data_IF_765927838504
#
_entry.id   IF_765927838504
#
_cell.length_a   1.000
_cell.length_b   1.000
_cell.length_c   1.000
_cell.angle_alpha   90.00
_cell.angle_beta   90.00
_cell.angle_gamma   90.00
#
_symmetry.space_group_name_H-M   'P 1'
#
loop_
_entity.id
_entity.type
_entity.pdbx_description
1 polymer ?
#
# COMPACT_ATOMS: atom_id res chain seq x y z
N UNK A 1 84.22 93.15 -3.89
CA UNK A 1 83.20 92.38 -5.06
C UNK A 1 83.06 90.90 -4.76
N UNK A 2 81.47 90.61 -4.50
CA UNK A 2 81.27 88.95 -4.62
C UNK A 2 81.92 87.90 -3.80
N UNK A 3 81.27 87.05 -4.00
CA UNK A 3 79.79 87.11 -3.74
C UNK A 3 79.13 86.11 -2.47
N UNK A 4 78.04 86.60 -2.72
CA UNK A 4 76.56 85.95 -1.24
C UNK A 4 76.43 84.71 -1.73
N UNK A 5 76.48 83.78 -0.77
CA UNK A 5 76.25 82.51 -0.85
C UNK A 5 74.73 82.48 -0.85
N UNK A 6 73.74 82.14 -1.80
CA UNK A 6 72.63 82.02 -1.63
C UNK A 6 72.18 80.23 -1.38
N UNK A 7 72.31 79.91 -0.55
CA UNK A 7 71.64 78.79 -0.44
C UNK A 7 69.82 78.40 -0.50
N UNK A 8 69.49 77.78 -1.50
CA UNK A 8 68.03 77.78 -2.33
C UNK A 8 68.11 76.06 -1.08
N UNK A 9 67.39 75.70 -0.50
CA UNK A 9 66.88 74.54 -0.15
C UNK A 9 65.53 74.74 -1.29
N UNK A 10 66.09 73.57 -2.14
CA UNK A 10 65.01 72.89 -2.59
C UNK A 10 63.85 72.25 -1.76
N UNK A 11 62.91 72.18 -1.75
CA UNK A 11 61.45 71.36 -1.49
C UNK A 11 61.30 70.46 -1.48
N UNK A 12 61.58 69.42 -0.52
CA UNK A 12 61.46 67.72 -0.69
C UNK A 12 60.00 67.88 -0.88
N UNK A 13 59.15 67.27 -2.06
CA UNK A 13 58.29 66.71 -2.50
C UNK A 13 58.07 65.63 -1.87
N UNK A 14 56.81 65.79 -0.79
CA UNK A 14 56.95 64.11 -0.27
C UNK A 14 55.79 63.24 -1.02
N UNK A 15 56.02 62.85 -2.41
CA UNK A 15 55.16 62.33 -2.96
C UNK A 15 55.45 60.42 -2.85
N UNK A 16 54.83 60.01 -2.06
CA UNK A 16 54.79 58.57 -1.77
C UNK A 16 54.19 57.74 -1.18
N UNK A 17 53.47 58.63 0.38
CA UNK A 17 52.32 57.94 1.14
C UNK A 17 51.47 57.89 0.78
N UNK A 18 50.92 58.56 -0.27
CA UNK A 18 49.44 58.16 -1.14
C UNK A 18 49.21 57.09 -1.95
N UNK A 19 50.08 56.82 -2.57
CA UNK A 19 50.20 56.07 -3.26
C UNK A 19 50.08 54.49 -2.51
N UNK A 20 50.61 54.28 -1.51
CA UNK A 20 50.93 53.06 -0.54
C UNK A 20 49.18 53.10 -0.01
N UNK A 21 49.05 54.11 0.46
CA UNK A 21 47.61 53.84 0.61
C UNK A 21 46.78 53.89 0.31
N UNK A 22 46.55 54.23 -0.92
CA UNK A 22 45.81 53.94 -2.50
C UNK A 22 45.71 52.49 -2.95
N UNK A 23 47.16 51.82 -2.87
CA UNK A 23 47.53 50.55 -3.30
C UNK A 23 46.63 49.39 -2.65
N UNK A 24 46.83 49.67 -0.93
CA UNK A 24 46.39 49.08 0.13
C UNK A 24 45.07 48.88 0.49
N UNK A 25 44.07 50.20 -0.44
CA UNK A 25 42.94 50.03 -0.14
C UNK A 25 42.42 49.47 -1.32
N UNK A 26 43.12 49.39 -2.93
CA UNK A 26 42.44 48.87 -3.61
C UNK A 26 42.78 47.20 -3.68
N UNK A 27 43.77 46.69 -2.92
CA UNK A 27 43.87 45.30 -2.78
C UNK A 27 42.60 44.61 -1.63
N UNK A 28 42.25 45.68 -0.87
CA UNK A 28 41.51 45.05 -0.13
C UNK A 28 39.94 45.28 -0.83
N UNK A 29 39.54 45.91 -1.46
CA UNK A 29 38.64 46.32 -1.91
C UNK A 29 38.46 44.87 -3.01
N UNK A 30 39.08 44.87 -3.65
CA UNK A 30 39.56 43.54 -4.72
C UNK A 30 39.34 42.18 -4.06
N UNK A 31 39.86 41.80 -2.88
CA UNK A 31 39.68 40.83 -2.01
C UNK A 31 38.48 41.07 -1.60
N UNK A 32 37.71 41.85 -0.94
CA UNK A 32 36.04 41.85 -0.67
C UNK A 32 35.41 40.95 -1.98
N UNK A 33 35.51 42.05 -3.17
CA UNK A 33 34.45 41.49 -4.38
C UNK A 33 35.28 39.94 -4.97
N UNK A 34 36.56 39.74 -4.77
CA UNK A 34 36.29 38.46 -4.99
C UNK A 34 35.68 37.45 -3.93
N UNK A 35 35.96 37.41 -2.32
CA UNK A 35 34.84 37.01 -1.58
C UNK A 35 33.49 37.17 -2.56
N UNK A 36 32.93 38.23 -2.84
CA UNK A 36 31.55 38.07 -3.03
C UNK A 36 30.97 37.55 -3.87
N UNK A 37 31.95 37.82 -5.34
CA UNK A 37 31.86 36.47 -6.17
C UNK A 37 31.89 35.09 -6.19
N UNK A 38 33.07 34.75 -5.06
CA UNK A 38 32.73 33.32 -4.75
C UNK A 38 32.04 33.13 -3.91
N UNK A 39 31.04 33.74 -3.04
CA UNK A 39 30.09 33.30 -1.94
C UNK A 39 28.61 33.62 -2.93
N UNK A 40 28.93 34.38 -4.18
CA UNK A 40 27.21 34.36 -4.94
C UNK A 40 27.54 32.83 -5.49
N UNK A 41 28.58 32.48 -5.97
CA UNK A 41 28.45 31.49 -7.42
C UNK A 41 28.42 30.29 -6.38
N UNK A 42 28.29 29.98 -5.21
CA UNK A 42 27.94 28.91 -3.75
C UNK A 42 26.33 29.03 -3.70
N UNK A 43 25.71 30.43 -3.72
CA UNK A 43 24.74 30.77 -3.09
C UNK A 43 23.72 30.29 -4.57
N UNK A 44 24.08 30.29 -5.66
CA UNK A 44 23.71 30.20 -6.73
C UNK A 44 23.76 28.97 -7.36
N UNK A 45 24.31 27.82 -6.87
CA UNK A 45 24.47 26.61 -7.06
C UNK A 45 23.76 25.76 -6.18
N UNK A 46 23.27 26.30 -4.44
CA UNK A 46 22.52 25.80 -3.83
C UNK A 46 20.73 26.28 -4.25
N UNK A 47 21.13 27.13 -4.50
CA UNK A 47 19.51 27.76 -5.40
C UNK A 47 19.11 26.88 -6.74
N UNK A 48 19.95 26.81 -7.43
CA UNK A 48 19.45 25.90 -8.70
C UNK A 48 19.85 24.04 -8.28
N UNK A 49 19.94 23.53 -6.73
CA UNK A 49 19.66 22.58 -6.62
C UNK A 49 18.44 22.32 -5.93
N UNK A 50 18.14 23.26 -5.55
CA UNK A 50 16.60 23.30 -5.07
C UNK A 50 16.04 23.13 -6.10
N UNK A 51 16.08 24.46 -6.77
CA UNK A 51 14.96 23.81 -7.80
C UNK A 51 15.00 22.78 -9.05
N UNK A 52 15.97 22.67 -9.12
CA UNK A 52 16.52 20.66 -9.81
C UNK A 52 15.76 19.83 -8.67
N UNK A 53 15.75 19.69 -7.24
CA UNK A 53 14.76 19.04 -6.52
C UNK A 53 13.52 19.29 -6.66
N UNK A 54 13.00 20.38 -6.40
CA UNK A 54 11.61 20.47 -6.86
C UNK A 54 10.96 20.52 -8.15
N UNK A 55 11.93 20.63 -9.15
CA UNK A 55 11.61 20.20 -10.64
C UNK A 55 11.72 18.61 -10.53
N UNK A 56 12.51 17.55 -10.05
CA UNK A 56 12.24 16.29 -9.99
C UNK A 56 11.32 16.02 -9.23
N UNK A 57 10.77 16.38 -8.14
CA UNK A 57 9.60 16.17 -7.44
C UNK A 57 8.41 16.42 -8.24
N UNK A 58 8.29 17.73 -8.83
CA UNK A 58 7.15 18.10 -9.31
C UNK A 58 7.08 17.03 -10.92
N UNK A 59 7.82 16.87 -11.10
CA UNK A 59 8.19 16.21 -12.57
C UNK A 59 7.45 14.32 -12.45
N UNK A 60 8.13 13.93 -11.09
CA UNK A 60 7.13 12.58 -11.10
C UNK A 60 5.74 12.32 -10.64
N UNK A 61 5.60 13.64 -10.35
CA UNK A 61 3.88 13.77 -9.74
C UNK A 61 3.22 13.55 -11.31
N UNK A 62 3.93 14.15 -12.38
CA UNK A 62 3.52 14.10 -13.65
C UNK A 62 3.11 12.84 -14.12
N UNK A 63 3.70 11.35 -13.43
CA UNK A 63 3.50 10.22 -13.82
C UNK A 63 2.73 9.69 -13.74
N UNK A 64 2.18 9.15 -15.41
CA UNK A 64 0.92 8.38 -15.14
C UNK A 64 1.35 7.00 -14.96
N UNK A 65 0.84 5.91 -14.18
CA UNK A 65 1.07 4.85 -13.97
C UNK A 65 0.21 4.06 -15.34
N UNK A 66 -0.95 4.53 -15.11
CA UNK A 66 -2.24 3.77 -16.37
C UNK A 66 -1.52 4.07 -17.62
N UNK A 67 -0.60 4.66 -18.45
CA UNK A 67 -0.83 5.12 -19.74
C UNK A 67 1.26 5.32 -19.50
N UNK A 68 1.48 3.79 -19.89
CA UNK A 68 2.92 3.09 -19.83
C UNK A 68 3.62 4.09 -21.06
N UNK A 69 4.75 4.20 -21.03
CA UNK A 69 5.21 4.84 -22.09
C UNK A 69 4.93 6.49 -22.26
N UNK A 70 4.16 6.90 -22.00
CA UNK A 70 3.78 8.25 -21.71
C UNK A 70 4.38 9.19 -20.89
N UNK A 71 6.18 9.76 -21.26
CA UNK A 71 6.38 10.59 -20.31
C UNK A 71 6.42 12.38 -20.28
N UNK A 72 5.54 12.97 -21.36
CA UNK A 72 4.79 14.00 -21.78
C UNK A 72 4.15 14.83 -20.82
N UNK A 73 3.36 14.19 -19.87
CA UNK A 73 2.79 15.18 -18.46
C UNK A 73 4.19 15.08 -17.14
N UNK A 74 5.01 14.15 -17.20
CA UNK A 74 5.71 14.23 -16.31
C UNK A 74 6.73 14.98 -16.45
N UNK A 75 7.48 15.19 -17.91
CA UNK A 75 8.22 16.50 -18.51
C UNK A 75 7.63 17.75 -18.50
N UNK A 76 6.67 17.39 -18.63
CA UNK A 76 5.67 19.30 -18.50
C UNK A 76 5.77 19.82 -17.44
N UNK A 77 5.44 18.83 -16.63
CA UNK A 77 5.64 19.41 -15.03
C UNK A 77 6.91 20.10 -14.08
N UNK A 78 7.98 19.26 -14.72
CA UNK A 78 9.00 19.33 -14.73
C UNK A 78 9.73 20.75 -15.19
N UNK A 79 8.92 21.02 -16.27
CA UNK A 79 9.43 22.06 -16.96
C UNK A 79 8.63 22.92 -16.86
N UNK A 80 7.46 23.53 -16.54
CA UNK A 80 6.85 24.47 -15.75
C UNK A 80 7.44 24.95 -14.14
N UNK A 81 7.89 22.79 -13.32
CA UNK A 81 8.44 23.80 -12.04
C UNK A 81 9.66 24.69 -12.51
N UNK A 82 10.78 24.42 -13.32
CA UNK A 82 11.63 24.97 -13.81
C UNK A 82 11.79 26.51 -14.05
N UNK A 83 11.00 26.98 -15.12
CA UNK A 83 10.04 27.99 -15.29
C UNK A 83 9.62 28.85 -14.58
N UNK A 84 9.05 28.27 -13.66
CA UNK A 84 8.53 29.14 -12.30
C UNK A 84 9.44 29.74 -11.24
N UNK A 85 10.11 28.59 -11.24
CA UNK A 85 11.81 28.79 -10.09
C UNK A 85 12.67 29.46 -10.20
N UNK A 86 13.04 30.01 -11.97
CA UNK A 86 14.23 30.32 -12.24
C UNK A 86 14.94 31.32 -11.66
N UNK A 87 15.99 31.39 -11.62
CA UNK A 87 16.45 32.65 -10.33
C UNK A 87 17.00 33.75 -12.01
N UNK A 88 16.11 34.56 -11.65
CA UNK A 88 16.85 35.76 -12.90
C UNK A 88 17.92 36.66 -12.79
N UNK A 89 19.06 36.73 -12.03
CA UNK A 89 20.20 36.81 -12.08
C UNK A 89 21.14 35.66 -12.88
N UNK A 90 20.76 34.36 -12.65
CA UNK A 90 21.49 33.04 -13.20
C UNK A 90 20.99 33.12 -15.11
N UNK A 91 21.60 33.29 -15.72
CA UNK A 91 21.35 33.17 -17.79
C UNK A 91 21.30 31.48 -17.60
N UNK A 92 20.47 30.97 -18.20
CA UNK A 92 19.97 29.75 -18.52
C UNK A 92 20.77 29.54 -19.50
N UNK A 93 21.34 28.17 -19.34
CA UNK A 93 22.51 27.51 -20.34
C UNK A 93 22.18 26.16 -20.80
N UNK A 94 22.00 25.04 -19.99
CA UNK A 94 20.86 23.81 -20.30
C UNK A 94 19.60 23.93 -19.12
N UNK A 95 18.60 23.23 -19.86
CA UNK A 95 17.65 22.62 -19.04
C UNK A 95 17.39 21.25 -19.57
N UNK A 96 17.16 20.37 -18.80
CA UNK A 96 16.70 19.05 -19.28
C UNK A 96 16.18 18.29 -18.39
N UNK A 97 15.18 18.06 -18.50
CA UNK A 97 13.97 17.16 -18.01
C UNK A 97 13.69 15.86 -18.33
N UNK A 98 13.89 14.56 -17.71
CA UNK A 98 13.50 13.86 -18.65
C UNK A 98 13.45 12.62 -17.34
N UNK A 99 11.87 11.90 -18.21
CA UNK A 99 11.45 11.20 -17.86
C UNK A 99 12.04 9.73 -17.46
N UNK A 100 12.18 8.59 -16.83
CA UNK A 100 12.31 7.19 -17.12
C UNK A 100 12.34 6.20 -15.65
N UNK A 101 13.00 5.06 -15.48
CA UNK A 101 12.90 4.74 -14.86
C UNK A 101 14.45 4.13 -13.91
N UNK A 102 14.35 4.31 -12.63
CA UNK A 102 15.11 4.02 -11.74
C UNK A 102 15.21 2.83 -11.38
N UNK A 103 16.47 2.22 -10.93
CA UNK A 103 16.16 0.83 -10.34
C UNK A 103 17.68 0.62 -9.81
N UNK A 104 17.96 0.56 -8.81
CA UNK A 104 19.43 0.39 -8.24
C UNK A 104 20.18 -1.29 -8.26
N UNK A 105 19.46 -2.38 -9.08
CA UNK A 105 19.87 -3.44 -9.57
C UNK A 105 19.75 -3.78 -10.83
N UNK A 106 19.17 -3.03 -11.90
CA UNK A 106 18.98 -3.25 -12.79
C UNK A 106 19.86 -1.87 -13.94
N UNK A 107 20.31 -0.99 -13.58
CA UNK A 107 21.49 0.27 -14.01
C UNK A 107 22.14 0.43 -12.86
N UNK A 108 23.76 1.01 -13.56
CA UNK A 108 24.90 1.35 -13.02
C UNK A 108 25.25 2.32 -12.16
N UNK A 109 25.38 2.43 -11.14
CA UNK A 109 25.61 3.73 -10.47
C UNK A 109 26.59 4.71 -11.31
N UNK A 110 26.32 5.94 -11.03
CA UNK A 110 25.90 6.81 -9.75
C UNK A 110 24.57 6.75 -9.59
N UNK A 111 23.94 6.79 -11.07
CA UNK A 111 22.51 7.37 -11.16
C UNK A 111 20.93 6.50 -10.96
N UNK A 112 21.79 4.79 -10.92
CA UNK A 112 20.87 3.83 -11.48
C UNK A 112 19.51 4.37 -11.87
N UNK A 113 19.32 5.26 -13.09
CA UNK A 113 18.58 5.65 -13.81
C UNK A 113 18.58 5.46 -15.46
N UNK A 114 17.09 5.49 -15.88
CA UNK A 114 17.33 5.02 -17.62
C UNK A 114 16.65 5.96 -18.04
N UNK A 115 16.61 7.39 -18.70
CA UNK A 115 15.94 8.08 -19.48
C UNK A 115 15.15 7.43 -20.68
N UNK A 116 14.18 7.85 -20.91
CA UNK A 116 12.57 7.28 -22.12
C UNK A 116 12.60 5.74 -21.85
N UNK A 117 12.53 5.03 -20.77
CA UNK A 117 12.16 3.77 -20.65
C UNK A 117 10.44 3.68 -20.84
N UNK A 118 10.18 2.96 -21.25
CA UNK A 118 8.84 2.45 -20.79
C UNK A 118 7.76 2.52 -20.02
N UNK A 119 8.74 2.41 -18.53
CA UNK A 119 8.14 2.29 -17.39
C UNK A 119 8.53 3.09 -16.39
N UNK A 120 8.02 3.90 -16.23
CA UNK A 120 8.16 5.55 -15.97
C UNK A 120 7.91 5.20 -14.62
N UNK A 121 9.10 5.29 -13.36
CA UNK A 121 8.61 5.80 -12.16
C UNK A 121 10.01 6.34 -11.44
N UNK A 122 10.56 7.89 -12.39
CA UNK A 122 11.57 8.78 -11.84
C UNK A 122 11.82 9.63 -12.86
N UNK A 123 11.97 10.51 -12.44
CA UNK A 123 12.44 11.95 -13.24
C UNK A 123 13.69 12.90 -12.96
N UNK A 124 14.69 12.74 -14.10
CA UNK A 124 15.73 13.41 -13.63
C UNK A 124 15.63 14.47 -14.46
N UNK A 125 16.17 15.73 -13.48
CA UNK A 125 16.56 17.08 -13.92
C UNK A 125 17.75 17.38 -14.18
N UNK A 126 18.35 17.61 -14.87
CA UNK A 126 19.73 18.68 -15.39
C UNK A 126 19.36 20.06 -15.22
N UNK A 127 20.22 21.09 -14.59
CA UNK A 127 19.97 22.35 -14.98
C UNK A 127 21.51 22.69 -15.00
N UNK A 128 21.76 23.69 -16.05
CA UNK A 128 23.20 24.51 -16.29
C UNK A 128 23.01 26.11 -16.19
N UNK A 129 23.83 26.90 -15.36
CA UNK A 129 23.35 28.08 -15.91
C UNK A 129 24.73 29.31 -15.57
N UNK A 130 24.81 29.79 -15.76
CA UNK A 130 25.83 30.76 -15.35
C UNK A 130 25.51 32.06 -14.70
N UNK A 131 26.25 31.87 -13.62
CA UNK A 131 26.29 33.25 -12.80
C UNK A 131 26.68 34.39 -13.26
N UNK A 132 25.94 35.83 -12.37
CA UNK A 132 26.33 36.91 -12.68
C UNK A 132 28.32 37.41 -12.71
N UNK A 133 28.80 38.06 -12.88
CA UNK A 133 29.68 37.95 -13.06
C UNK A 133 30.17 39.71 -12.18
N UNK A 134 31.33 39.60 -11.27
CA UNK A 134 31.40 41.10 -10.61
C UNK A 134 32.50 41.77 -11.12
N UNK A 135 33.26 40.93 -11.50
CA UNK A 135 34.51 41.02 -11.98
C UNK A 135 34.48 40.91 -12.94
N UNK A 136 35.41 41.97 -14.23
CA UNK A 136 35.49 41.74 -15.61
C UNK A 136 36.53 40.77 -15.67
N UNK A 137 36.97 39.81 -15.38
CA UNK A 137 37.84 38.64 -15.38
C UNK A 137 37.30 37.72 -16.33
N UNK A 138 38.08 36.86 -17.14
CA UNK A 138 37.32 36.29 -18.24
C UNK A 138 37.34 34.34 -17.38
N UNK A 139 37.09 34.12 -16.41
CA UNK A 139 36.63 32.71 -16.13
C UNK A 139 35.43 32.84 -16.33
N UNK A 140 35.27 31.59 -16.37
CA UNK A 140 33.83 30.59 -16.51
C UNK A 140 33.20 30.24 -15.00
N UNK A 141 32.10 30.92 -14.93
CA UNK A 141 30.90 30.95 -13.32
C UNK A 141 29.83 29.57 -13.97
N UNK A 142 30.00 28.90 -14.94
CA UNK A 142 28.99 27.57 -15.17
C UNK A 142 28.85 26.65 -13.99
N UNK A 143 27.76 26.71 -13.99
CA UNK A 143 26.87 25.69 -12.45
C UNK A 143 25.92 25.19 -13.12
N UNK A 144 26.52 23.37 -12.87
CA UNK A 144 25.55 22.70 -13.17
C UNK A 144 25.18 22.06 -11.83
N UNK A 145 23.89 21.22 -11.90
CA UNK A 145 23.65 20.79 -11.06
C UNK A 145 21.95 19.47 -11.47
N UNK A 146 22.27 18.64 -10.47
CA UNK A 146 21.30 17.35 -11.27
C UNK A 146 20.44 16.84 -10.16
N UNK A 147 19.54 16.45 -10.38
CA UNK A 147 18.35 16.11 -9.07
C UNK A 147 17.69 14.66 -9.97
N UNK A 148 17.25 13.50 -8.78
CA UNK A 148 16.67 12.25 -9.35
C UNK A 148 16.06 12.56 -8.09
N UNK A 149 14.02 12.41 -8.57
CA UNK A 149 13.39 11.19 -8.23
C UNK A 149 12.81 10.40 -7.95
N UNK A 150 12.28 9.70 -7.55
CA UNK A 150 11.63 8.22 -7.82
C UNK A 150 9.77 8.64 -7.24
N UNK A 151 9.17 8.31 -7.44
CA UNK A 151 7.84 7.83 -7.57
C UNK A 151 7.36 6.18 -7.11
N UNK A 152 6.71 5.69 -6.36
CA UNK A 152 6.52 4.26 -6.73
C UNK A 152 5.03 3.88 -7.14
N UNK A 153 4.20 3.50 -7.77
CA UNK A 153 3.20 3.09 -8.11
C UNK A 153 2.58 3.09 -7.14
N UNK A 154 0.95 4.08 -7.03
CA UNK A 154 0.19 3.92 -6.15
C UNK A 154 -0.59 2.07 -5.84
N UNK A 155 -0.75 1.92 -4.69
CA UNK A 155 -1.07 0.24 -4.40
C UNK A 155 -2.19 0.43 -3.73
N UNK A 156 -3.72 0.29 -3.83
CA UNK A 156 -4.27 0.15 -2.67
C UNK A 156 -5.10 -1.05 -2.49
N UNK A 157 -5.56 -1.49 -0.84
CA UNK A 157 -6.29 -2.50 -0.65
C UNK A 157 -7.21 -2.14 -0.42
N UNK A 158 -8.29 -3.47 -0.69
CA UNK A 158 -9.85 -3.05 -0.58
C UNK A 158 -10.31 -4.49 -0.04
N UNK A 159 -11.16 -4.62 0.92
CA UNK A 159 -11.87 -6.29 1.16
C UNK A 159 -13.41 -6.40 0.87
N UNK A 160 -13.73 -6.86 -0.40
CA UNK A 160 -14.95 -6.94 -0.85
C UNK A 160 -15.84 -7.90 -0.08
N UNK A 161 -16.89 -8.43 0.66
CA UNK A 161 -17.81 -8.87 1.37
C UNK A 161 -19.23 -8.52 0.42
N UNK A 162 -19.92 -10.11 0.26
CA UNK A 162 -20.86 -10.37 -0.22
C UNK A 162 -22.05 -10.16 1.12
N UNK A 163 -23.15 -9.80 1.33
CA UNK A 163 -23.65 -9.27 2.61
C UNK A 163 -25.27 -9.62 2.49
N UNK A 164 -25.43 -11.29 2.43
CA UNK A 164 -26.60 -12.11 2.51
C UNK A 164 -27.00 -12.38 3.92
N UNK A 165 -25.59 -12.83 4.59
CA UNK A 165 -25.87 -13.25 5.95
C UNK A 165 -26.33 -12.45 6.60
N UNK A 166 -27.87 -12.12 6.91
CA UNK A 166 -28.19 -11.48 8.28
C UNK A 166 -28.62 -12.80 9.28
N UNK A 167 -27.23 -13.22 10.50
CA UNK A 167 -27.82 -13.65 11.77
C UNK A 167 -29.21 -13.74 11.95
N UNK A 168 -30.34 -14.41 11.39
CA UNK A 168 -31.43 -13.46 12.07
C UNK A 168 -32.24 -14.97 12.65
N UNK A 169 -32.75 -14.84 13.86
CA UNK A 169 -33.54 -16.13 13.51
C UNK A 169 -34.58 -16.72 12.78
N UNK A 170 -35.12 -15.58 11.83
CA UNK A 170 -35.91 -15.87 11.11
C UNK A 170 -35.44 -15.76 9.33
N UNK A 171 -33.93 -15.54 9.11
CA UNK A 171 -33.28 -15.71 7.99
C UNK A 171 -32.70 -17.05 7.89
N UNK A 172 -32.91 -17.43 6.50
CA UNK A 172 -32.58 -18.73 5.84
C UNK A 172 -31.24 -19.60 6.56
N UNK A 173 -30.12 -18.90 6.97
CA UNK A 173 -29.00 -19.27 7.32
C UNK A 173 -29.65 -18.96 9.04
N UNK A 174 -29.79 -18.44 9.86
CA UNK A 174 -30.16 -18.62 11.24
C UNK A 174 -31.01 -19.95 11.78
N UNK A 175 -32.02 -19.71 10.60
CA UNK A 175 -32.28 -21.40 11.06
C UNK A 175 -32.02 -22.98 10.62
N UNK A 176 -30.54 -22.64 9.99
CA UNK A 176 -29.85 -23.82 9.46
C UNK A 176 -28.57 -23.98 10.60
N UNK A 177 -28.29 -22.71 11.24
CA UNK A 177 -27.43 -22.41 12.57
C UNK A 177 -27.98 -23.28 13.57
N UNK A 178 -29.57 -22.49 13.88
CA UNK A 178 -30.15 -23.34 15.06
C UNK A 178 -29.98 -24.58 15.00
N UNK A 179 -30.02 -25.41 13.47
CA UNK A 179 -30.43 -26.82 13.47
C UNK A 179 -28.71 -27.80 13.60
N UNK A 180 -27.69 -26.70 13.43
CA UNK A 180 -26.29 -27.45 14.19
C UNK A 180 -26.08 -27.01 15.38
N UNK A 181 -27.24 -26.53 16.35
CA UNK A 181 -27.25 -26.26 17.96
C UNK A 181 -26.46 -24.95 18.04
N UNK A 182 -26.33 -23.83 17.04
CA UNK A 182 -25.91 -22.53 17.54
C UNK A 182 -27.33 -21.75 17.95
N UNK A 183 -27.52 -21.44 18.86
CA UNK A 183 -28.42 -20.39 19.51
C UNK A 183 -28.69 -19.30 18.50
N UNK A 184 -29.70 -18.81 17.99
CA UNK A 184 -29.76 -17.64 17.32
C UNK A 184 -29.55 -16.44 17.62
N UNK A 185 -30.14 -16.26 19.10
CA UNK A 185 -30.20 -15.32 19.87
C UNK A 185 -29.23 -15.06 20.77
N UNK A 186 -27.82 -15.72 20.73
CA UNK A 186 -26.79 -15.45 20.70
C UNK A 186 -25.77 -14.89 19.44
N UNK A 187 -26.17 -15.32 18.09
CA UNK A 187 -25.45 -15.57 16.86
C UNK A 187 -26.03 -13.85 16.61
N UNK A 188 -27.02 -13.37 16.79
CA UNK A 188 -27.36 -12.37 16.74
C UNK A 188 -26.28 -10.85 17.12
N UNK A 189 -25.62 -11.42 17.92
CA UNK A 189 -24.66 -10.92 18.94
C UNK A 189 -23.29 -10.52 17.36
N UNK A 190 -22.96 -11.12 17.04
CA UNK A 190 -22.60 -11.20 16.08
C UNK A 190 -22.47 -11.07 14.41
N UNK A 191 -23.89 -10.10 14.63
CA UNK A 191 -24.40 -9.20 13.83
C UNK A 191 -24.04 -7.87 13.99
N UNK A 192 -24.08 -7.25 15.48
CA UNK A 192 -23.63 -6.05 16.11
C UNK A 192 -22.83 -5.64 15.26
N UNK A 193 -23.38 -3.99 15.01
CA UNK A 193 -22.30 -3.20 14.64
C UNK A 193 -21.25 -3.02 14.89
N UNK A 194 -20.87 -3.53 16.58
CA UNK A 194 -19.69 -2.96 16.74
C UNK A 194 -18.52 -4.18 16.13
N UNK A 195 -19.08 -5.14 15.85
CA UNK A 195 -18.01 -6.09 15.27
C UNK A 195 -17.99 -5.86 13.53
N UNK A 196 -19.03 -5.49 13.12
CA UNK A 196 -18.53 -4.89 11.68
C UNK A 196 -17.91 -3.56 10.95
N UNK A 197 -17.72 -2.92 12.31
CA UNK A 197 -16.70 -2.02 12.96
C UNK A 197 -15.71 -1.97 13.43
N UNK A 198 -15.55 -3.21 14.07
CA UNK A 198 -13.94 -3.47 14.31
C UNK A 198 -13.21 -4.29 13.86
N UNK A 199 -11.93 -3.39 13.12
CA UNK A 199 -11.15 -3.57 12.49
C UNK A 199 -9.94 -3.74 12.28
N UNK A 200 -8.88 -4.46 11.53
CA UNK A 200 -7.52 -4.83 12.40
C UNK A 200 -6.80 -4.97 11.31
N UNK A 201 -5.49 -4.24 11.52
CA UNK A 201 -4.73 -4.38 9.59
C UNK A 201 -3.76 -5.12 10.11
N UNK A 202 -3.05 -6.01 9.29
CA UNK A 202 -2.28 -6.80 9.21
C UNK A 202 -0.85 -6.59 10.54
N UNK A 203 -0.29 -5.40 9.57
CA UNK A 203 0.50 -4.72 10.66
C UNK A 203 0.22 -4.42 11.83
N UNK A 204 -0.81 -4.01 12.56
CA UNK A 204 -1.47 -4.04 14.03
C UNK A 204 -1.46 -5.30 14.35
N UNK A 205 -1.88 -6.31 13.76
CA UNK A 205 -2.21 -7.50 14.59
C UNK A 205 -0.80 -8.44 14.52
N UNK A 206 0.30 -8.39 13.59
CA UNK A 206 1.71 -8.82 13.54
C UNK A 206 2.56 -8.45 14.78
N UNK A 207 2.52 -6.88 15.13
CA UNK A 207 3.05 -6.48 15.96
C UNK A 207 2.37 -6.49 17.28
N UNK A 208 0.99 -7.00 17.41
CA UNK A 208 0.38 -7.56 18.83
C UNK A 208 0.90 -8.89 19.25
N UNK A 209 0.99 -9.89 18.27
CA UNK A 209 1.47 -11.16 18.03
C UNK A 209 2.94 -11.25 18.11
N UNK A 210 3.81 -9.98 18.56
CA UNK A 210 5.17 -10.15 19.13
C UNK A 210 6.32 -10.36 18.18
N UNK A 211 5.36 -9.52 16.31
CA UNK A 211 6.16 -9.96 15.19
C UNK A 211 6.93 -8.20 15.10
N UNK A 212 8.11 -8.22 14.92
CA UNK A 212 9.12 -7.07 14.54
C UNK A 212 9.30 -6.53 13.03
N UNK A 213 8.58 -6.12 12.53
CA UNK A 213 8.56 -5.88 10.64
C UNK A 213 9.36 -5.21 10.86
N UNK A 214 10.47 -4.13 11.14
CA UNK A 214 11.44 -3.53 10.95
C UNK A 214 11.22 -2.80 9.97
N UNK A 215 12.47 -2.78 9.19
CA UNK A 215 12.38 -1.76 7.62
C UNK A 215 12.15 -2.75 6.77
N UNK A 216 12.55 -4.12 7.01
CA UNK A 216 12.77 -5.45 5.90
C UNK A 216 11.51 -5.70 5.32
N UNK A 217 10.16 -5.22 6.08
CA UNK A 217 8.63 -5.56 6.33
C UNK A 217 8.48 -7.06 6.77
N UNK A 218 7.40 -8.11 5.96
CA UNK A 218 7.40 -9.41 6.19
C UNK A 218 8.75 -9.95 5.44
N UNK A 219 9.40 -9.55 4.83
CA UNK A 219 10.80 -10.30 4.23
C UNK A 219 11.83 -10.54 5.27
N UNK A 220 11.59 -9.82 6.51
CA UNK A 220 12.76 -10.30 8.16
C UNK A 220 12.34 -11.49 8.74
N UNK A 221 11.14 -12.26 8.22
CA UNK A 221 10.50 -13.26 9.15
C UNK A 221 11.10 -14.70 8.79
N UNK A 222 11.74 -15.05 9.85
CA UNK A 222 12.12 -16.63 9.86
C UNK A 222 11.28 -17.82 9.30
N UNK A 223 11.87 -18.91 8.69
CA UNK A 223 10.56 -20.04 9.10
C UNK A 223 9.75 -20.03 10.05
N UNK A 224 10.29 -20.41 11.34
CA UNK A 224 10.24 -21.21 12.49
C UNK A 224 8.72 -19.56 13.14
N UNK A 225 8.55 -18.07 12.57
CA UNK A 225 7.95 -17.26 12.51
C UNK A 225 6.98 -17.70 11.93
N UNK A 226 6.96 -17.70 10.31
CA UNK A 226 6.00 -18.07 9.26
C UNK A 226 5.36 -19.33 10.37
N UNK A 227 5.86 -20.28 10.46
CA UNK A 227 5.22 -21.35 10.65
C UNK A 227 4.25 -21.65 12.40
N UNK A 228 4.59 -20.22 13.28
CA UNK A 228 3.74 -20.57 14.07
C UNK A 228 2.60 -19.04 14.04
N UNK A 229 2.76 -18.44 12.91
CA UNK A 229 1.64 -17.54 12.35
C UNK A 229 0.49 -18.33 11.49
N UNK A 230 0.62 -19.52 11.38
CA UNK A 230 0.04 -20.88 10.66
C UNK A 230 -0.76 -21.48 11.61
N UNK A 231 -0.04 -21.81 12.85
CA UNK A 231 -0.92 -22.10 13.62
C UNK A 231 -0.99 -21.58 14.86
N UNK A 232 -2.05 -20.25 14.87
CA UNK A 232 -3.22 -19.63 15.94
C UNK A 232 -4.25 -20.23 15.87
N UNK A 233 -5.11 -20.01 16.93
CA UNK A 233 -6.38 -20.24 17.54
C UNK A 233 -7.17 -19.03 16.98
N UNK A 234 -8.25 -19.06 17.01
CA UNK A 234 -9.15 -17.81 17.07
C UNK A 234 -9.03 -17.21 18.04
N UNK A 235 -9.05 -17.78 19.21
CA UNK A 235 -8.62 -16.82 20.71
C UNK A 235 -7.59 -16.00 20.72
N UNK A 236 -6.11 -16.82 20.07
CA UNK A 236 -5.18 -15.64 20.06
C UNK A 236 -5.04 -14.78 19.12
N UNK A 237 -5.70 -14.96 17.75
CA UNK A 237 -5.90 -13.65 16.57
C UNK A 237 -7.14 -13.03 17.17
N UNK A 238 -8.17 -13.09 18.18
CA UNK A 238 -8.87 -12.04 18.55
C UNK A 238 -8.18 -11.31 19.93
N UNK A 239 -7.26 -11.86 20.64
CA UNK A 239 -6.89 -11.41 21.75
C UNK A 239 -5.84 -9.93 21.19
N UNK A 240 -5.07 -10.69 20.17
CA UNK A 240 -3.65 -9.67 19.75
C UNK A 240 -4.88 -8.47 19.01
N UNK A 241 -5.81 -9.04 18.44
CA UNK A 241 -6.53 -7.71 17.70
C UNK A 241 -7.42 -6.52 18.86
N UNK A 242 -7.71 -7.37 20.11
CA UNK A 242 -7.98 -6.47 21.10
C UNK A 242 -7.22 -5.39 21.74
N UNK A 243 -5.57 -5.77 21.90
CA UNK A 243 -4.62 -5.07 22.29
C UNK A 243 -4.65 -3.75 21.16
N UNK A 244 -4.94 -4.07 19.97
CA UNK A 244 -4.56 -3.20 19.19
C UNK A 244 -5.74 -2.10 18.70
N UNK A 245 -7.04 -2.62 19.18
CA UNK A 245 -8.21 -1.71 19.31
C UNK A 245 -7.99 -0.90 19.83
N UNK A 246 -8.09 0.88 19.58
CA UNK A 246 -7.95 1.84 20.75
C UNK A 246 -9.35 2.48 21.28
N UNK A 247 -10.30 1.99 20.65
CA UNK A 247 -11.36 2.21 21.09
C UNK A 247 -11.93 1.15 22.42
N UNK A 248 -12.30 1.91 23.35
CA UNK A 248 -12.57 0.96 24.68
C UNK A 248 -13.86 0.69 24.44
N UNK A 249 -15.00 1.21 23.81
CA UNK A 249 -16.20 0.69 23.48
C UNK A 249 -16.68 -0.56 22.31
N UNK A 250 -15.69 -0.19 21.18
CA UNK A 250 -15.19 -1.00 20.39
C UNK A 250 -14.76 -2.41 20.99
N UNK A 251 -13.90 -2.21 22.11
CA UNK A 251 -13.26 -3.53 22.64
C UNK A 251 -13.90 -3.75 23.17
N UNK A 252 -14.42 -3.38 23.90
CA UNK A 252 -16.00 -4.24 24.98
C UNK A 252 -16.75 -4.71 24.38
N UNK A 253 -17.22 -4.42 22.73
CA UNK A 253 -18.21 -5.49 21.86
C UNK A 253 -17.64 -6.31 22.01
N UNK A 254 -16.68 -6.56 21.19
CA UNK A 254 -15.54 -7.56 20.53
C UNK A 254 -15.70 -8.40 21.69
N UNK A 255 -15.35 -8.11 22.79
CA UNK A 255 -15.42 -9.16 24.15
C UNK A 255 -16.60 -9.54 23.89
N UNK A 256 -17.69 -8.86 24.28
CA UNK A 256 -18.72 -9.55 24.59
C UNK A 256 -19.45 -10.28 23.25
N UNK A 257 -18.71 -10.43 22.30
CA UNK A 257 -18.86 -11.33 21.21
C UNK A 257 -17.74 -12.51 21.99
N UNK A 258 -16.89 -12.53 22.04
CA UNK A 258 -16.12 -13.62 22.61
C UNK A 258 -16.62 -14.44 23.73
N UNK A 259 -17.24 -13.52 25.11
CA UNK A 259 -17.85 -13.94 25.68
C UNK A 259 -19.20 -15.31 25.58
N UNK A 260 -19.83 -14.82 24.27
CA UNK A 260 -20.92 -15.22 24.15
C UNK A 260 -20.59 -16.43 22.58
N UNK A 261 -19.40 -16.74 22.16
CA UNK A 261 -18.81 -17.91 21.55
C UNK A 261 -17.70 -18.61 22.13
N UNK A 262 -17.48 -18.48 23.29
CA UNK A 262 -16.76 -19.19 23.98
C UNK A 262 -16.99 -21.01 24.46
N UNK A 263 -18.58 -20.82 24.79
CA UNK A 263 -19.20 -22.12 24.75
C UNK A 263 -19.22 -22.71 23.21
N UNK A 264 -19.31 -22.08 22.49
CA UNK A 264 -19.62 -22.48 20.91
C UNK A 264 -19.19 -24.09 20.49
N UNK A 265 -19.29 -25.02 20.21
CA UNK A 265 -19.08 -25.89 19.69
C UNK A 265 -19.45 -26.08 18.63
N UNK A 266 -18.31 -26.42 17.52
CA UNK A 266 -18.05 -27.15 16.11
C UNK A 266 -17.70 -28.58 16.10
N UNK A 267 -18.73 -29.26 15.47
CA UNK A 267 -17.88 -30.62 15.37
C UNK A 267 -17.30 -31.57 16.61
N UNK A 268 -17.50 -30.82 17.92
CA UNK A 268 -16.43 -31.13 19.69
C UNK A 268 -15.77 -29.92 19.60
N UNK A 269 -15.18 -29.93 18.75
CA UNK A 269 -13.95 -28.49 19.05
C UNK A 269 -15.16 -27.32 19.70
N UNK A 270 -14.36 -26.37 20.32
CA UNK A 270 -14.66 -25.30 20.74
C UNK A 270 -14.45 -23.96 19.57
N UNK A 271 -15.31 -23.36 19.06
CA UNK A 271 -15.04 -22.57 18.40
C UNK A 271 -13.53 -21.45 18.40
N UNK A 272 -13.34 -20.93 19.45
CA UNK A 272 -12.14 -20.22 19.80
C UNK A 272 -10.75 -21.01 19.79
N UNK A 273 -10.75 -22.03 20.08
CA UNK A 273 -10.25 -22.47 19.91
C UNK A 273 -9.52 -23.44 18.42
N UNK A 274 -10.11 -22.96 17.51
CA UNK A 274 -10.08 -23.68 16.47
C UNK A 274 -8.81 -23.04 15.59
N UNK A 275 -8.01 -23.57 14.98
CA UNK A 275 -6.84 -23.14 14.13
C UNK A 275 -7.43 -22.54 12.85
N UNK A 276 -6.83 -21.22 12.36
CA UNK A 276 -6.79 -20.22 11.67
C UNK A 276 -5.66 -20.24 10.76
N UNK A 277 -5.13 -20.31 9.80
CA UNK A 277 -4.15 -20.17 9.04
C UNK A 277 -4.29 -18.45 8.75
N UNK A 278 -3.45 -17.89 9.15
CA UNK A 278 -3.21 -16.30 8.39
C UNK A 278 -2.40 -16.37 7.43
N UNK A 279 -1.70 -17.13 7.17
CA UNK A 279 -0.87 -16.92 5.80
C UNK A 279 -1.05 -18.14 4.96
N UNK A 280 -2.02 -19.01 4.93
CA UNK A 280 -2.78 -20.14 4.61
C UNK A 280 -1.24 -20.90 4.27
N UNK A 281 -2.65 -22.49 3.77
CA UNK A 281 -1.77 -24.03 3.89
C UNK A 281 -1.32 -23.89 2.64
N UNK A 282 -0.28 -24.38 1.98
CA UNK A 282 0.27 -24.30 0.79
C UNK A 282 0.17 -26.27 0.88
N UNK A 283 -0.12 -26.87 1.49
CA UNK A 283 0.08 -28.36 1.61
C UNK A 283 -1.80 -28.89 1.19
N UNK A 284 -2.39 -28.05 2.14
CA UNK A 284 -3.63 -28.38 2.19
C UNK A 284 -4.74 -27.48 0.75
N UNK A 285 -4.15 -26.35 0.13
CA UNK A 285 -4.56 -25.60 -0.84
C UNK A 285 -5.49 -24.75 -0.15
N UNK A 286 -5.76 -24.32 1.26
CA UNK A 286 -6.65 -23.24 2.00
C UNK A 286 -6.03 -22.09 2.01
N UNK A 287 -6.78 -21.48 1.55
CA UNK A 287 -6.41 -19.88 1.72
C UNK A 287 -6.24 -19.46 3.04
N UNK A 288 -5.48 -18.90 3.52
CA UNK A 288 -5.30 -18.04 4.46
C UNK A 288 -5.85 -16.51 4.61
N UNK A 289 -5.94 -16.04 5.85
CA UNK A 289 -6.82 -14.85 5.52
C UNK A 289 -5.99 -13.55 5.23
N UNK A 290 -4.81 -13.70 5.62
CA UNK A 290 -3.31 -12.46 4.88
C UNK A 290 -2.71 -13.25 3.67
N UNK A 291 -3.41 -14.33 2.43
CA UNK A 291 -2.72 -14.74 1.64
C UNK A 291 -2.40 -13.92 0.45
N UNK A 292 -2.82 -12.83 0.33
CA UNK A 292 -2.74 -11.69 -0.50
C UNK A 292 -0.90 -10.83 0.33
N UNK A 293 -0.80 -11.46 1.62
CA UNK A 293 0.38 -10.91 1.74
C UNK A 293 1.61 -11.80 0.99
N UNK A 294 2.77 -10.73 0.44
CA UNK A 294 3.79 -11.76 -0.49
C UNK A 294 5.05 -11.35 0.82
N UNK A 295 5.25 -12.87 0.71
CA UNK A 295 6.60 -13.30 2.07
C UNK A 295 7.56 -13.38 0.90
N UNK A 296 8.57 -12.37 1.44
CA UNK A 296 10.12 -12.46 0.46
C UNK A 296 10.24 -10.94 0.24
N UNK A 297 11.62 -10.85 -0.23
CA UNK A 297 12.42 -9.66 -0.08
C UNK A 297 12.15 -9.33 -1.52
N UNK A 298 11.38 -10.06 -2.86
CA UNK A 298 11.40 -9.47 -4.27
C UNK A 298 9.54 -9.33 -4.38
N UNK A 299 9.10 -9.22 -3.68
CA UNK A 299 7.53 -9.42 -4.06
C UNK A 299 7.48 -7.93 -3.40
N UNK A 300 6.43 -7.17 -4.47
CA UNK A 300 6.24 -5.60 -4.07
C UNK A 300 5.60 -5.11 -3.12
N UNK A 301 5.74 -4.08 -2.74
CA UNK A 301 5.25 -3.21 -1.46
C UNK A 301 4.15 -3.38 -0.05
N UNK A 302 4.90 -4.60 0.05
CA UNK A 302 3.77 -5.00 1.28
C UNK A 302 2.91 -3.80 2.00
N UNK A 303 3.69 -2.94 2.41
CA UNK A 303 3.15 -1.64 3.06
C UNK A 303 1.98 -1.19 2.75
N UNK A 304 1.57 -1.12 1.46
CA UNK A 304 -0.37 -0.81 1.70
C UNK A 304 -0.83 -2.05 2.19
N UNK A 305 -0.70 -3.45 1.90
CA UNK A 305 -1.44 -4.64 2.41
C UNK A 305 -1.19 -4.66 3.41
N UNK A 306 0.02 -4.22 4.21
CA UNK A 306 -0.23 -3.99 5.82
C UNK A 306 -1.15 -3.47 6.48
N UNK A 307 -1.42 -2.45 5.48
CA UNK A 307 -2.32 -1.63 6.50
C UNK A 307 -3.92 -1.88 5.89
N UNK A 308 -4.26 -3.03 5.28
CA UNK A 308 -5.54 -3.51 4.96
C UNK A 308 -6.18 -3.21 5.84
N UNK A 309 -7.73 -2.93 6.38
CA UNK A 309 -8.27 -3.03 7.45
C UNK A 309 -9.13 -4.25 7.21
N UNK A 310 -9.32 -5.53 7.90
CA UNK A 310 -9.50 -6.35 8.21
C UNK A 310 -10.73 -6.38 8.97
N UNK A 311 -12.42 -6.42 8.78
CA UNK A 311 -13.06 -6.68 9.76
C UNK A 311 -12.70 -7.83 10.68
N UNK A 312 -13.11 -8.11 12.09
CA UNK A 312 -13.20 -8.98 13.49
C UNK A 312 -14.00 -9.65 13.02
N UNK A 313 -15.46 -9.36 12.60
CA UNK A 313 -16.44 -10.12 12.06
C UNK A 313 -16.25 -10.85 11.24
N UNK A 314 -15.57 -10.65 10.12
CA UNK A 314 -15.45 -11.84 8.91
C UNK A 314 -14.00 -12.77 9.63
N UNK A 315 -13.43 -12.43 10.67
CA UNK A 315 -12.39 -13.52 10.88
C UNK A 315 -13.13 -14.59 11.64
N UNK A 316 -14.25 -14.16 12.08
CA UNK A 316 -15.23 -15.13 13.02
C UNK A 316 -15.83 -16.44 12.20
N UNK A 317 -16.53 -15.65 11.36
CA UNK A 317 -16.88 -15.73 10.16
C UNK A 317 -16.62 -16.75 9.34
N UNK A 318 -15.30 -16.53 9.04
CA UNK A 318 -14.36 -17.62 8.31
C UNK A 318 -13.93 -18.69 9.36
N UNK A 319 -13.97 -18.37 10.77
CA UNK A 319 -13.55 -19.35 12.17
C UNK A 319 -14.47 -20.42 11.99
N UNK A 320 -15.89 -20.43 11.84
CA UNK A 320 -17.01 -20.63 11.59
C UNK A 320 -16.81 -21.65 10.23
N UNK A 321 -17.13 -21.26 9.69
CA UNK A 321 -16.72 -21.96 8.17
C UNK A 321 -15.75 -23.08 7.91
N UNK A 322 -14.79 -22.62 8.34
CA UNK A 322 -12.78 -23.70 8.70
C UNK A 322 -14.12 -24.76 9.91
N UNK A 323 -14.06 -24.71 10.64
CA UNK A 323 -14.80 -25.29 11.88
C UNK A 323 -15.62 -26.13 11.16
N UNK A 324 -16.65 -25.50 10.37
CA UNK A 324 -17.34 -26.28 9.89
C UNK A 324 -17.26 -27.39 8.64
N UNK A 325 -15.95 -26.72 8.42
CA UNK A 325 -15.23 -27.95 7.30
C UNK A 325 -15.88 -28.63 6.07
N UNK A 326 -16.63 -28.04 5.79
CA UNK A 326 -17.32 -27.82 4.56
C UNK A 326 -18.22 -29.37 4.17
N UNK A 327 -18.63 -29.45 5.61
CA UNK A 327 -20.11 -30.29 6.16
C UNK A 327 -20.74 -29.20 5.58
N UNK A 328 -21.54 -29.10 4.19
CA UNK A 328 -22.65 -29.03 3.65
C UNK A 328 -23.52 -29.03 4.79
N UNK A 329 -24.16 -28.56 5.54
CA UNK A 329 -25.35 -28.51 6.53
C UNK A 329 -26.55 -29.17 6.01
N UNK A 330 -26.66 -30.60 5.98
CA UNK A 330 -27.11 -31.80 5.53
C UNK A 330 -28.55 -31.65 6.32
N UNK A 331 -29.55 -30.70 6.11
CA UNK A 331 -30.81 -30.29 7.26
C UNK A 331 -31.48 -31.97 6.84
N UNK A 332 -31.61 -32.57 8.05
CA UNK A 332 -32.18 -33.76 7.85
C UNK A 332 -33.33 -33.70 7.82
N UNK A 333 -34.14 -32.89 8.67
CA UNK A 333 -35.29 -32.12 8.46
C UNK A 333 -36.18 -31.95 7.50
N UNK A 334 -35.02 -31.81 6.52
CA UNK A 334 -35.85 -31.90 4.93
C UNK A 334 -35.40 -32.94 4.23
N UNK A 335 -34.76 -34.01 4.22
CA UNK A 335 -35.41 -35.25 3.95
C UNK A 335 -36.50 -35.41 4.12
N UNK A 336 -37.76 -34.85 3.98
CA UNK A 336 -39.10 -35.07 3.73
C UNK A 336 -39.34 -36.30 2.84
N UNK A 337 -39.38 -37.46 3.14
CA UNK A 337 -39.93 -38.61 2.12
C UNK A 337 -38.51 -39.61 1.91
N UNK A 338 -37.32 -39.33 1.93
CA UNK A 338 -36.18 -39.97 1.70
C UNK A 338 -35.94 -40.16 0.26
N UNK A 339 -36.48 -38.61 -0.56
CA UNK A 339 -36.42 -38.47 -1.48
C UNK A 339 -35.09 -37.62 -2.13
N UNK A 340 -35.06 -36.42 -1.72
CA UNK A 340 -34.32 -35.31 -1.99
C UNK A 340 -33.19 -35.14 -0.85
N UNK A 341 -32.10 -35.17 -1.08
CA UNK A 341 -31.05 -34.92 -0.56
C UNK A 341 -30.63 -33.15 -0.13
N UNK A 342 -30.86 -32.37 0.52
CA UNK A 342 -30.63 -31.03 0.39
C UNK A 342 -29.28 -30.60 1.14
N UNK A 343 -28.10 -30.51 0.30
CA UNK A 343 -27.25 -29.83 1.17
C UNK A 343 -27.13 -28.48 0.86
N UNK A 344 -26.77 -28.00 2.09
CA UNK A 344 -26.27 -26.28 1.94
C UNK A 344 -25.17 -26.01 2.13
N UNK A 345 -24.22 -25.48 0.90
CA UNK A 345 -22.98 -25.21 1.12
C UNK A 345 -22.68 -23.86 0.98
N UNK A 346 -22.07 -23.12 1.73
CA UNK A 346 -21.70 -21.96 2.11
C UNK A 346 -20.83 -21.60 1.86
N UNK A 347 -20.48 -20.52 0.60
CA UNK A 347 -19.56 -20.77 -0.27
C UNK A 347 -18.36 -19.56 0.12
N UNK A 348 -17.32 -19.59 0.15
CA UNK A 348 -16.33 -18.30 0.40
C UNK A 348 -16.17 -17.35 1.26
N UNK A 349 -15.12 -17.26 1.53
CA UNK A 349 -14.39 -15.77 2.83
C UNK A 349 -14.63 -14.46 1.65
N UNK A 350 -14.90 -13.38 2.41
CA UNK A 350 -14.89 -12.18 1.57
C UNK A 350 -13.19 -12.11 0.99
N UNK A 351 -13.34 -11.55 0.16
CA UNK A 351 -11.61 -11.39 -0.84
C UNK A 351 -11.46 -10.19 -0.53
N UNK A 352 -9.84 -9.77 -0.62
CA UNK A 352 -8.79 -8.96 -0.47
C UNK A 352 -8.43 -8.54 -1.70
N UNK A 353 -9.04 -7.55 -2.66
CA UNK A 353 -8.08 -6.91 -4.00
C UNK A 353 -6.79 -5.90 -3.33
N UNK A 354 -5.94 -6.86 -3.49
CA UNK A 354 -4.59 -5.96 -3.17
C UNK A 354 -3.51 -5.36 -4.81
N UNK A 355 -3.49 -4.12 -4.88
CA UNK A 355 -2.99 -3.82 -6.24
C UNK A 355 -3.01 -2.31 -6.65
N UNK A 356 -2.54 -2.27 -8.22
CA UNK A 356 -2.52 -1.08 -8.73
C UNK A 356 -4.04 -0.73 -9.56
N UNK A 357 -4.51 0.53 -9.48
CA UNK A 357 -5.68 0.61 -10.79
C UNK A 357 -5.85 -0.28 -11.44
N UNK A 358 -7.30 -0.92 -11.49
CA UNK A 358 -7.34 -1.83 -12.45
C UNK A 358 -7.40 -3.12 -11.55
N UNK A 359 -7.73 -3.39 -10.43
CA UNK A 359 -7.39 -4.56 -9.36
C UNK A 359 -8.56 -5.02 -9.54
N UNK A 360 -9.58 -5.93 -9.56
CA UNK A 360 -10.47 -6.73 -9.53
C UNK A 360 -10.63 -7.78 -8.29
N UNK A 361 -11.67 -7.21 -7.23
CA UNK A 361 -11.69 -8.58 -6.16
C UNK A 361 -13.78 -8.83 -6.20
N UNK A 362 -14.03 -10.30 -6.43
CA UNK A 362 -14.51 -10.74 -6.19
C UNK A 362 -15.33 -11.63 -5.53
N UNK A 363 -16.77 -11.60 -4.40
CA UNK A 363 -16.88 -12.70 -3.95
C UNK A 363 -18.40 -13.18 -3.80
N UNK A 364 -18.61 -14.03 -3.93
CA UNK A 364 -19.47 -15.43 -3.57
C UNK A 364 -20.27 -15.66 -2.21
N UNK A 365 -21.13 -15.72 -1.86
CA UNK A 365 -21.57 -16.41 -0.80
C UNK A 365 -22.16 -17.36 -0.24
N UNK A 366 -23.29 -18.11 -1.28
CA UNK A 366 -23.93 -19.55 -0.83
C UNK A 366 -24.07 -20.22 -2.26
N UNK A 367 -23.87 -21.33 -2.22
CA UNK A 367 -24.02 -22.30 -3.27
C UNK A 367 -24.90 -23.68 -2.47
N UNK A 368 -26.15 -23.26 -3.04
CA UNK A 368 -27.07 -24.94 -2.37
C UNK A 368 -26.80 -25.66 -3.63
N UNK A 369 -26.48 -26.64 -3.21
CA UNK A 369 -26.13 -28.38 -3.65
C UNK A 369 -27.98 -28.90 -3.24
N UNK A 370 -28.91 -29.17 -4.28
CA UNK A 370 -29.91 -30.14 -4.23
C UNK A 370 -29.62 -31.28 -5.44
N UNK A 371 -29.84 -32.65 -4.66
CA UNK A 371 -29.43 -33.85 -5.25
C UNK A 371 -31.29 -34.45 -5.38
N UNK A 372 -31.56 -34.91 -6.38
CA UNK A 372 -32.68 -35.34 -6.53
C UNK A 372 -32.80 -36.76 -7.63
N UNK A 373 -33.17 -37.70 -6.44
CA UNK A 373 -32.89 -38.93 -7.41
C UNK A 373 -34.15 -39.34 -7.29
N UNK A 374 -34.61 -40.17 -8.35
CA UNK A 374 -35.46 -40.46 -8.58
C UNK A 374 -36.36 -41.55 -7.97
N UNK A 375 -35.44 -42.80 -7.26
CA UNK A 375 -35.81 -43.79 -7.24
C UNK A 375 -36.93 -43.88 -5.56
N UNK A 376 -36.44 -42.13 -4.99
CA UNK A 376 -36.81 -41.74 -4.00
C UNK A 376 -38.65 -41.46 -4.10
N UNK A 377 -39.23 -41.35 -5.33
CA UNK A 377 -39.91 -40.82 -5.86
C UNK A 377 -41.54 -41.90 -5.70
N UNK A 378 -42.27 -41.49 -4.64
CA UNK A 378 -43.20 -42.61 -4.08
C UNK A 378 -44.25 -43.08 -4.97
N UNK A 379 -44.38 -41.97 -6.50
CA UNK A 379 -45.08 -42.75 -7.30
C UNK A 379 -44.87 -43.14 -9.09
N UNK A 380 -42.83 -42.16 -8.84
CA UNK A 380 -42.51 -41.80 -10.31
C UNK A 380 -41.05 -43.09 -10.23
N UNK A 381 -41.00 -43.21 -8.95
CA UNK A 381 -39.82 -44.17 -8.89
C UNK A 381 -39.40 -45.44 -9.53
N UNK A 382 -40.97 -46.65 -9.02
CA UNK A 382 -41.12 -47.74 -9.52
C UNK A 382 -41.09 -47.98 -11.31
N UNK A 383 -42.08 -46.54 -11.78
CA UNK A 383 -42.40 -46.72 -12.82
C UNK A 383 -41.12 -46.27 -13.67
N UNK A 384 -40.16 -45.78 -13.43
CA UNK A 384 -39.10 -45.19 -13.78
C UNK A 384 -37.87 -45.99 -14.05
N UNK A 385 -37.67 -46.69 -12.53
CA UNK A 385 -36.79 -47.87 -12.63
C UNK A 385 -36.62 -49.14 -12.67
N UNK A 386 -38.36 -49.86 -12.19
CA UNK A 386 -38.85 -50.96 -12.72
C UNK A 386 -39.34 -51.34 -14.21
N UNK A 387 -39.55 -50.54 -14.55
CA UNK A 387 -41.16 -50.41 -16.10
C UNK A 387 -40.23 -49.93 -17.00
N UNK A 388 -39.11 -48.70 -17.09
CA UNK A 388 -38.02 -47.49 -17.80
C UNK A 388 -36.61 -48.30 -17.82
N UNK A 389 -36.49 -48.64 -17.03
CA UNK A 389 -34.65 -48.82 -16.90
C UNK A 389 -34.29 -47.16 -16.39
N UNK A 390 -34.98 -46.41 -16.52
CA UNK A 390 -34.53 -44.73 -16.21
C UNK A 390 -34.48 -44.31 -15.11
N UNK A 391 -33.00 -43.74 -14.68
CA UNK A 391 -32.42 -42.93 -13.49
C UNK A 391 -32.48 -41.87 -13.64
N UNK A 392 -33.05 -40.83 -13.10
CA UNK A 392 -32.83 -39.87 -13.05
C UNK A 392 -32.03 -39.35 -12.25
N UNK A 393 -30.77 -38.10 -12.06
CA UNK A 393 -30.39 -37.73 -10.87
C UNK A 393 -29.99 -36.38 -11.28
N UNK A 394 -31.12 -35.83 -10.53
CA UNK A 394 -30.45 -34.13 -11.15
C UNK A 394 -29.80 -33.40 -9.88
N UNK A 395 -28.60 -33.36 -10.42
CA UNK A 395 -27.82 -31.87 -9.02
C UNK A 395 -27.95 -30.58 -9.67
N UNK A 396 -28.91 -29.93 -8.99
CA UNK A 396 -29.13 -28.71 -9.03
C UNK A 396 -28.70 -27.67 -8.25
N UNK A 397 -27.42 -26.84 -8.78
CA UNK A 397 -26.96 -25.65 -8.59
C UNK A 397 -27.37 -24.77 -8.76
N UNK A 398 -27.83 -23.95 -7.17
CA UNK A 398 -28.70 -22.56 -7.45
C UNK A 398 -27.09 -21.44 -6.19
N UNK A 399 -26.55 -20.73 -7.47
CA UNK A 399 -25.50 -19.88 -6.33
C UNK A 399 -26.56 -18.46 -6.16
N UNK A 400 -26.40 -18.22 -5.02
CA UNK A 400 -27.17 -16.96 -4.91
C UNK A 400 -25.69 -15.24 -3.98
N UNK A 401 -26.09 -14.50 -4.79
CA UNK A 401 -25.18 -13.31 -4.92
C UNK A 401 -23.79 -13.30 -4.80
N UNK A 402 -23.49 -12.76 -5.76
CA UNK A 402 -22.09 -11.93 -5.57
C UNK A 402 -21.84 -10.49 -5.39
N UNK A 403 -20.75 -10.24 -4.90
CA UNK A 403 -19.58 -8.63 -5.16
C UNK A 403 -18.97 -8.27 -5.43
N UNK A 404 -19.07 -7.83 -6.51
CA UNK A 404 -17.49 -7.00 -7.44
C UNK A 404 -17.16 -5.78 -6.97
N UNK A 405 -15.55 -5.48 -6.69
CA UNK A 405 -15.31 -4.49 -6.84
C UNK A 405 -14.45 -4.23 -7.21
N UNK A 406 -14.14 -3.12 -8.08
CA UNK A 406 -12.94 -2.84 -9.23
C UNK A 406 -12.30 -1.42 -8.25
N UNK A 407 -10.93 -1.39 -8.26
CA UNK A 407 -10.25 0.07 -7.90
C UNK A 407 -9.91 0.67 -9.20
N UNK A 408 -10.75 1.89 -9.11
CA UNK A 408 -10.61 2.70 -10.55
C UNK A 408 -9.98 3.78 -10.56
N UNK A 409 -9.72 4.44 -8.97
CA UNK A 409 -8.69 5.46 -9.04
C UNK A 409 -8.18 5.68 -7.56
N UNK A 410 -6.66 6.01 -7.24
CA UNK A 410 -6.00 6.55 -6.07
C UNK A 410 -5.82 7.62 -6.08
N UNK A 411 -6.62 8.43 -5.08
CA UNK A 411 -6.52 10.21 -5.23
C UNK A 411 -5.49 9.98 -3.40
N UNK A 412 -3.69 10.77 -3.96
CA UNK A 412 -3.70 11.10 -3.05
C UNK A 412 -3.71 12.77 -2.94
N UNK A 413 -4.07 13.37 -1.71
CA UNK A 413 -4.30 14.52 -1.98
C UNK A 413 -2.91 15.28 -1.28
N UNK A 414 -2.14 16.22 -2.27
CA UNK A 414 -0.89 17.14 -1.85
C UNK A 414 -1.21 17.35 -0.22
N UNK A 415 -0.46 17.14 0.56
CA UNK A 415 -0.34 17.54 1.95
C UNK A 415 0.21 18.96 2.24
N UNK A 416 -1.02 19.37 2.89
CA UNK A 416 -1.29 20.92 2.89
C UNK A 416 -0.08 21.86 3.87
#
# INVERSE_FOLDING_TARGET
>A
MQPLTIHIQSPRRQRGSVLIQYAMFLSIAVLILGVVDLGYSFYARRDLQRIADLAAMQAVQGIDFANVGSSASCVGAGNVSVEKNWPSPVSLVEKSVVCGEWNSKKYAAPRYFLGNSAQLNAAHVVLEGDAPRFIPLDWSRRIRVEAIAQRSEPIAAFQVGSQLLRLEKNAPLGRILTLVGLDVDQLTVLDAQGLANAKISPSGLLKALGVNLGIDGLAALSPDQVANLNNLSLLQIINASLDVISNDTLAADVRAVVDVIDDLRIGGVRLLDMNIPLLGDASTGSPGIFTFLSLGKDASPNGSALDVQVGIGELVKTAIMIGANGHALQVPELSLLNVVKVGLTVVEPPTIGVGPVGTLANSAQIRLNVDVDSRGLPLLGPVLDDVLGLRINLPIRVEGVSADARLDAVYCPDPR
#
